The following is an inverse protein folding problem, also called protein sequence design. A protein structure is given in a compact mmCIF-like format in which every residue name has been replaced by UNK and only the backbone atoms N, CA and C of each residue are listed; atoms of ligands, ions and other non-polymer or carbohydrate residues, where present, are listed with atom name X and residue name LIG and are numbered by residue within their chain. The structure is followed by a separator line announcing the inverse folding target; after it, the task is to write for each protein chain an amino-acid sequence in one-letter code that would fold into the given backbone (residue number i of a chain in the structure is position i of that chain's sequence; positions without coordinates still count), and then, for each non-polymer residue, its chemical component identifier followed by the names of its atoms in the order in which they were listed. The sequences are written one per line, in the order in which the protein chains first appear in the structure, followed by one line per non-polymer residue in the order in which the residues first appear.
data_IF_198073524922
#
_entry.id   IF_198073524922
#
_cell.length_a   1.000
_cell.length_b   1.000
_cell.length_c   1.000
_cell.angle_alpha   90.00
_cell.angle_beta   90.00
_cell.angle_gamma   90.00
#
_symmetry.space_group_name_H-M   'P 1'
#
loop_
_entity.id
_entity.type
_entity.pdbx_description
1 polymer ?
#
# COMPACT_ATOMS: atom_id res chain seq x y z
N UNK A 1 43.17 -54.39 3.81
CA UNK A 1 41.87 -53.44 3.77
C UNK A 1 40.70 -53.48 3.22
N UNK A 2 39.84 -53.96 3.15
CA UNK A 2 38.57 -53.73 2.23
C UNK A 2 37.67 -52.51 2.51
N UNK A 3 37.33 -51.73 1.55
CA UNK A 3 36.40 -50.60 1.77
C UNK A 3 34.85 -51.21 1.41
N UNK A 4 33.89 -51.73 1.81
CA UNK A 4 33.00 -51.83 2.19
C UNK A 4 31.94 -50.28 1.23
N UNK A 5 31.32 -50.31 0.06
CA UNK A 5 30.46 -49.47 -0.56
C UNK A 5 29.53 -49.09 -0.19
N UNK A 6 29.24 -47.93 0.24
CA UNK A 6 27.46 -47.80 0.94
C UNK A 6 26.70 -47.18 -0.22
N UNK A 7 25.81 -48.04 -0.33
CA UNK A 7 24.96 -46.90 -1.51
C UNK A 7 23.46 -46.77 -0.78
N UNK A 8 23.42 -45.63 -0.70
CA UNK A 8 22.53 -44.82 -0.53
C UNK A 8 20.77 -45.07 -1.17
N UNK A 9 20.15 -45.36 -0.82
CA UNK A 9 18.52 -45.46 -1.62
C UNK A 9 18.09 -44.87 -0.99
N UNK A 10 17.35 -43.12 -1.95
CA UNK A 10 16.76 -42.82 -1.83
C UNK A 10 15.26 -42.86 -2.32
N UNK A 11 14.27 -43.16 -1.00
CA UNK A 11 12.84 -43.39 -0.69
C UNK A 11 11.71 -42.27 -1.63
N UNK A 12 11.51 -42.59 -2.75
CA UNK A 12 10.76 -41.21 -3.46
C UNK A 12 9.34 -41.53 -2.87
N UNK A 13 8.84 -40.31 -1.44
CA UNK A 13 7.95 -40.56 -0.94
C UNK A 13 6.64 -40.35 -2.04
N UNK A 14 6.09 -40.62 -2.20
CA UNK A 14 4.80 -40.50 -3.47
C UNK A 14 4.07 -39.74 -2.06
N UNK A 15 3.84 -38.20 -1.92
CA UNK A 15 2.83 -37.67 -1.68
C UNK A 15 1.44 -37.27 -2.52
N UNK A 16 0.64 -37.70 -2.02
CA UNK A 16 -0.76 -37.57 -2.68
C UNK A 16 -0.79 -35.86 -2.49
N UNK A 17 0.06 -35.01 -3.33
CA UNK A 17 -0.71 -33.75 -3.07
C UNK A 17 -1.90 -33.78 -3.39
N UNK A 18 -3.04 -33.86 -2.47
CA UNK A 18 -4.15 -32.92 -2.44
C UNK A 18 -3.49 -31.61 -2.96
N UNK A 19 -4.12 -31.21 -3.98
CA UNK A 19 -3.58 -29.81 -4.49
C UNK A 19 -5.42 -29.17 -3.89
N UNK A 20 -5.06 -28.57 -2.25
CA UNK A 20 -6.16 -27.51 -2.03
C UNK A 20 -5.86 -26.21 -2.91
N UNK A 21 -6.62 -26.32 -3.94
CA UNK A 21 -6.24 -24.80 -4.76
C UNK A 21 -6.62 -23.52 -3.71
N UNK A 22 -6.00 -22.83 -3.07
CA UNK A 22 -6.24 -21.56 -2.04
C UNK A 22 -7.24 -21.28 -2.97
N UNK A 23 -7.96 -20.73 -1.50
CA UNK A 23 -9.25 -19.73 -2.69
C UNK A 23 -8.81 -18.66 -2.98
N UNK A 24 -8.71 -18.05 -4.51
CA UNK A 24 -8.57 -17.28 -5.09
C UNK A 24 -9.24 -15.93 -4.02
N UNK A 25 -9.12 -15.01 -3.14
CA UNK A 25 -9.56 -14.07 -3.14
C UNK A 25 -9.99 -13.34 -4.10
N UNK A 26 -11.18 -12.74 -4.19
CA UNK A 26 -11.95 -11.90 -4.77
C UNK A 26 -10.70 -10.36 -4.98
N UNK A 27 -10.57 -9.99 -6.45
CA UNK A 27 -9.93 -8.51 -6.39
C UNK A 27 -10.60 -7.72 -5.37
N UNK A 28 -11.52 -7.53 -5.69
CA UNK A 28 -11.97 -6.65 -4.40
C UNK A 28 -11.69 -6.40 -2.79
N UNK A 29 -11.76 -8.24 -2.23
CA UNK A 29 -11.39 -8.31 -0.50
C UNK A 29 -10.06 -7.63 -0.76
N UNK A 30 -9.00 -7.67 -1.55
CA UNK A 30 -7.38 -7.70 -2.01
C UNK A 30 -7.33 -6.31 -1.95
N UNK A 31 -8.25 -5.15 -2.96
CA UNK A 31 -8.64 -3.89 -2.56
C UNK A 31 -8.59 -3.04 -1.39
N UNK A 32 -9.90 -4.00 -0.78
CA UNK A 32 -10.16 -2.83 0.58
C UNK A 32 -9.05 -3.44 1.76
N UNK A 33 -8.28 -4.71 1.39
CA UNK A 33 -7.44 -4.86 2.22
C UNK A 33 -5.92 -4.09 2.22
N UNK A 34 -5.77 -3.76 0.79
CA UNK A 34 -4.85 -2.65 0.63
C UNK A 34 -5.00 -0.94 1.20
N UNK A 35 -6.24 -0.57 1.20
CA UNK A 35 -6.67 0.47 1.41
C UNK A 35 -6.42 0.76 3.19
N UNK A 36 -7.65 -0.45 3.48
CA UNK A 36 -6.99 -0.38 4.76
C UNK A 36 -5.31 0.19 5.43
N UNK A 37 -4.70 -1.09 4.48
CA UNK A 37 -3.29 -0.96 5.31
C UNK A 37 -2.56 0.16 4.88
N UNK A 38 -3.21 0.88 3.75
CA UNK A 38 -2.19 1.82 3.87
C UNK A 38 -3.02 3.23 4.61
N UNK A 39 -3.98 3.18 5.08
CA UNK A 39 -4.75 3.97 5.72
C UNK A 39 -3.88 3.95 7.06
N UNK A 40 -3.97 2.45 7.74
CA UNK A 40 -3.08 2.39 9.26
C UNK A 40 -1.82 3.23 9.19
N UNK A 41 -1.02 2.57 8.09
CA UNK A 41 0.05 3.25 7.85
C UNK A 41 0.28 4.76 7.69
N UNK A 42 -0.74 5.32 6.94
CA UNK A 42 -0.52 7.29 6.93
C UNK A 42 -1.02 7.71 8.69
N UNK A 43 -2.28 6.73 9.32
CA UNK A 43 -2.64 7.33 10.20
C UNK A 43 -1.65 7.22 11.45
N UNK A 44 -0.76 6.40 11.00
CA UNK A 44 0.62 6.48 12.26
C UNK A 44 1.55 7.43 12.47
N UNK A 45 1.41 8.29 11.07
CA UNK A 45 2.62 9.16 11.03
C UNK A 45 1.82 10.54 11.25
N UNK A 46 2.03 11.82 12.33
CA UNK A 46 1.57 12.69 12.42
C UNK A 46 1.60 13.73 11.53
N UNK A 47 2.53 13.97 10.49
CA UNK A 47 2.75 14.92 9.96
C UNK A 47 1.89 14.58 8.55
N UNK A 48 0.96 13.29 8.43
CA UNK A 48 0.49 13.09 7.42
C UNK A 48 -1.28 13.24 7.87
N UNK A 49 -1.10 12.99 9.12
CA UNK A 49 -2.43 13.13 9.83
C UNK A 49 -3.15 14.49 9.59
N UNK A 50 -1.62 15.41 10.54
CA UNK A 50 -2.20 16.90 10.14
C UNK A 50 -2.12 17.44 8.44
N UNK A 51 -1.91 17.19 7.56
CA UNK A 51 -2.09 17.41 6.23
C UNK A 51 -2.98 17.32 5.84
N UNK A 52 -3.97 15.89 6.40
CA UNK A 52 -5.02 15.43 5.63
C UNK A 52 -6.43 16.28 6.31
N UNK A 53 -6.20 16.68 7.64
CA UNK A 53 -7.06 17.55 8.06
C UNK A 53 -6.82 18.90 7.62
N UNK A 54 -6.29 19.58 7.34
CA UNK A 54 -5.70 20.64 6.62
C UNK A 54 -6.57 20.35 4.88
N UNK A 55 -6.15 19.00 4.38
CA UNK A 55 -6.69 18.97 2.62
C UNK A 55 -8.16 19.06 2.77
N UNK A 56 -8.88 18.71 4.43
CA UNK A 56 -10.42 18.20 4.28
C UNK A 56 -11.03 19.16 4.99
N UNK A 57 -10.30 20.30 5.03
CA UNK A 57 -10.90 22.00 6.08
C UNK A 57 -11.38 21.57 7.01
N UNK A 58 -10.70 21.08 8.14
CA UNK A 58 -10.80 20.68 9.57
C UNK A 58 -9.34 21.34 10.50
N UNK A 59 -8.94 22.13 9.86
CA UNK A 59 -8.11 23.68 10.31
C UNK A 59 -8.17 23.70 11.49
N UNK A 60 -9.72 23.45 12.35
CA UNK A 60 -9.71 23.97 13.63
C UNK A 60 -8.88 23.02 14.39
N UNK A 61 -8.96 22.05 14.04
CA UNK A 61 -8.39 20.87 15.01
C UNK A 61 -6.27 21.17 15.22
N UNK A 62 -6.00 21.93 13.72
CA UNK A 62 -4.53 22.43 14.18
C UNK A 62 -4.23 23.14 14.62
N UNK A 63 -3.10 23.38 15.49
CA UNK A 63 -2.71 24.44 15.98
C UNK A 63 -1.89 25.46 14.86
N UNK A 64 -1.60 26.61 15.16
CA UNK A 64 -0.98 27.87 14.31
C UNK A 64 0.08 27.16 13.52
N UNK A 65 0.83 26.46 13.92
CA UNK A 65 2.19 25.66 13.73
C UNK A 65 1.66 24.98 12.96
N UNK A 66 1.36 23.90 12.94
CA UNK A 66 0.89 22.48 12.13
C UNK A 66 0.23 22.86 10.83
N UNK A 67 -0.86 24.34 11.13
CA UNK A 67 -1.47 24.64 9.69
C UNK A 67 -0.36 25.46 8.60
N UNK A 68 -0.04 26.40 9.41
CA UNK A 68 1.21 26.51 8.64
C UNK A 68 2.18 25.75 7.99
N UNK A 69 2.75 25.01 8.47
CA UNK A 69 3.58 23.59 7.95
C UNK A 69 2.95 23.11 7.11
N UNK A 70 1.78 22.60 7.19
CA UNK A 70 0.36 22.26 6.65
C UNK A 70 0.46 22.70 4.65
N UNK A 71 0.01 24.04 5.10
CA UNK A 71 -0.01 24.87 4.18
C UNK A 71 1.29 25.43 3.36
N UNK A 72 2.26 24.89 3.33
CA UNK A 72 3.66 25.21 2.65
C UNK A 72 3.69 23.85 1.43
N UNK A 73 2.94 23.01 1.84
CA UNK A 73 3.34 21.98 1.05
C UNK A 73 1.89 21.21 0.64
N UNK A 74 0.78 21.86 0.79
CA UNK A 74 -0.61 21.00 0.90
C UNK A 74 -1.41 21.05 -0.80
N UNK A 75 -0.65 22.33 -1.43
CA UNK A 75 -0.72 22.42 -3.04
C UNK A 75 -0.13 20.72 -3.77
N UNK A 76 0.52 19.93 -3.24
CA UNK A 76 1.31 18.83 -3.94
C UNK A 76 0.36 17.27 -3.02
N UNK A 77 -0.85 17.58 -2.57
CA UNK A 77 -1.33 15.87 -1.91
C UNK A 77 -2.58 16.21 -2.64
N UNK A 78 -3.47 15.43 -2.57
CA UNK A 78 -4.86 15.24 -2.13
C UNK A 78 -5.04 14.06 -1.41
N UNK A 79 -6.50 14.12 -0.88
CA UNK A 79 -7.27 13.09 -0.51
C UNK A 79 -8.41 12.64 -1.45
N UNK A 80 -7.92 11.42 -0.83
CA UNK A 80 -9.84 10.68 -1.85
C UNK A 80 -10.65 10.41 -0.89
N UNK A 81 -11.70 9.55 -1.20
CA UNK A 81 -12.46 9.06 -1.10
C UNK A 81 -12.99 8.10 0.57
N UNK A 82 -11.61 7.43 0.25
CA UNK A 82 -11.25 6.54 1.60
C UNK A 82 -9.81 6.96 2.43
N UNK A 83 -9.93 8.33 2.45
CA UNK A 83 -9.00 9.23 3.50
C UNK A 83 -7.92 8.82 3.18
N UNK A 84 -7.12 8.69 2.01
CA UNK A 84 -5.62 8.22 1.79
C UNK A 84 -5.11 9.50 0.84
N UNK A 85 -4.78 9.72 1.73
CA UNK A 85 -3.30 10.89 0.84
C UNK A 85 -2.40 10.98 -0.36
N UNK A 86 -2.07 11.21 -1.10
CA UNK A 86 -1.61 10.51 -2.28
C UNK A 86 -0.38 12.22 -2.81
N UNK A 87 0.54 11.80 -3.14
CA UNK A 87 0.79 12.97 -3.99
C UNK A 87 0.77 13.60 -5.33
N UNK A 88 0.37 14.46 -5.71
CA UNK A 88 0.29 15.16 -6.91
C UNK A 88 0.44 16.37 -7.25
N UNK A 89 1.55 16.54 -8.04
CA UNK A 89 2.53 17.67 -7.72
C UNK A 89 1.61 18.44 -8.91
N UNK A 90 1.41 20.56 -8.56
CA UNK A 90 0.54 20.82 -9.44
C UNK A 90 1.22 21.43 -10.30
N UNK A 91 2.61 20.78 -10.45
CA UNK A 91 3.23 20.87 -11.36
C UNK A 91 3.24 20.59 -12.79
N UNK A 92 1.95 21.03 -13.54
CA UNK A 92 2.07 20.40 -15.01
C UNK A 92 1.72 19.08 -15.37
N UNK A 93 1.45 18.18 -15.01
CA UNK A 93 0.88 16.92 -15.46
C UNK A 93 -0.37 16.31 -15.93
N UNK A 94 -0.52 16.27 -17.25
CA UNK A 94 -1.42 16.42 -17.76
C UNK A 94 -2.52 15.44 -17.32
N UNK A 95 -3.89 15.50 -17.69
CA UNK A 95 -5.16 14.25 -17.13
C UNK A 95 -4.24 13.18 -16.97
N UNK A 96 -3.59 13.26 -17.89
CA UNK A 96 -3.25 10.97 -18.32
C UNK A 96 -1.66 11.07 -17.97
N UNK A 97 -1.16 11.63 -16.91
CA UNK A 97 -0.25 11.01 -15.97
C UNK A 97 -1.22 11.48 -14.40
N UNK A 98 -1.93 12.33 -14.21
CA UNK A 98 -2.52 11.52 -12.95
C UNK A 98 -3.57 10.09 -12.91
N UNK A 99 -3.72 9.98 -14.12
CA UNK A 99 -3.74 8.51 -14.25
C UNK A 99 -3.43 7.65 -14.23
N UNK A 100 -2.14 7.33 -14.54
CA UNK A 100 -0.67 6.61 -14.89
C UNK A 100 -0.51 6.64 -13.18
N UNK A 101 -0.22 7.54 -11.98
CA UNK A 101 0.02 7.30 -11.09
C UNK A 101 -0.81 6.38 -10.16
N UNK A 102 -2.49 6.54 -10.35
CA UNK A 102 -3.16 5.91 -9.77
C UNK A 102 -3.25 4.58 -10.05
N UNK A 103 -2.31 4.26 -11.74
CA UNK A 103 -2.22 2.97 -11.68
C UNK A 103 -0.96 2.42 -11.26
N UNK A 104 0.01 2.58 -10.65
CA UNK A 104 1.03 1.96 -10.27
C UNK A 104 0.17 1.26 -8.48
N UNK A 105 -0.54 1.44 -8.35
CA UNK A 105 -1.36 0.71 -7.20
C UNK A 105 -1.93 -0.72 -7.76
N UNK A 106 -2.39 -0.95 -9.23
CA UNK A 106 -2.44 -1.81 -10.25
C UNK A 106 -1.31 -2.36 -10.43
N UNK A 107 -0.28 -2.74 -10.12
CA UNK A 107 0.50 -3.70 -10.49
C UNK A 107 -0.10 -5.00 -11.10
N UNK A 108 -0.12 -5.08 -12.17
CA UNK A 108 -0.89 -6.77 -12.81
C UNK A 108 0.63 -7.42 -13.20
#
# INVERSE_FOLDING_TARGET
MQISAVTTRSKARSGVRTGSNPPVLCEEVIRELRIERIRQAQDEEAWIHNLKKYLVDEIRDLTQEEARSCGSIAMNYEVDQHELMFYCPTTKKSAADRHKLMRLETLH
#
